data_IF_954894391385
#
_entry.id   IF_954894391385
#
_cell.length_a   1.000
_cell.length_b   1.000
_cell.length_c   1.000
_cell.angle_alpha   90.00
_cell.angle_beta   90.00
_cell.angle_gamma   90.00
#
_symmetry.space_group_name_H-M   'P 1'
#
loop_
_entity.id
_entity.type
_entity.pdbx_description
1 polymer ?
#
# COMPACT_ATOMS: atom_id res chain seq x y z
N UNK A 1 14.05 -31.33 -5.21
CA UNK A 1 15.12 -30.05 -6.22
C UNK A 1 15.14 -29.20 -5.64
N UNK A 2 16.54 -28.76 -4.84
CA UNK A 2 16.89 -27.30 -4.60
C UNK A 2 17.14 -26.39 -5.19
N UNK A 3 16.20 -25.95 -5.13
CA UNK A 3 16.19 -24.90 -6.41
C UNK A 3 17.66 -23.68 -6.37
N UNK A 4 18.27 -23.51 -7.27
CA UNK A 4 19.29 -22.04 -7.28
C UNK A 4 18.38 -20.99 -6.33
N UNK A 5 19.28 -20.53 -5.04
CA UNK A 5 18.88 -19.70 -4.34
C UNK A 5 19.59 -18.29 -4.75
N UNK A 6 19.05 -17.41 -4.23
CA UNK A 6 19.67 -16.26 -4.93
C UNK A 6 21.01 -15.63 -5.09
N UNK A 7 21.90 -16.34 -3.84
CA UNK A 7 23.17 -16.09 -3.93
C UNK A 7 24.05 -16.95 -4.72
N UNK A 8 23.36 -17.83 -5.50
CA UNK A 8 23.67 -18.75 -6.70
C UNK A 8 23.44 -17.69 -8.14
N UNK A 9 22.63 -16.65 -8.17
CA UNK A 9 22.19 -16.04 -9.20
C UNK A 9 23.09 -14.82 -9.42
N UNK A 10 23.59 -13.97 -8.54
CA UNK A 10 24.21 -12.81 -8.42
C UNK A 10 25.20 -12.89 -8.94
N UNK A 11 25.97 -12.03 -9.85
CA UNK A 11 27.32 -12.36 -10.32
C UNK A 11 28.47 -11.02 -9.20
N UNK A 12 27.82 -10.08 -8.78
CA UNK A 12 28.77 -9.30 -8.25
C UNK A 12 27.90 -9.76 -6.46
N UNK A 13 28.93 -10.14 -5.15
CA UNK A 13 28.31 -9.37 -4.24
C UNK A 13 29.11 -8.07 -3.34
N UNK A 14 28.26 -7.67 -2.48
CA UNK A 14 28.53 -5.88 -2.10
C UNK A 14 30.01 -6.35 -1.29
N UNK A 15 30.10 -8.02 -0.71
CA UNK A 15 31.75 -8.30 -0.30
C UNK A 15 32.53 -7.88 -1.17
N UNK A 16 32.23 -7.93 -2.75
CA UNK A 16 33.61 -7.91 -3.62
C UNK A 16 33.67 -6.55 -4.37
N UNK A 17 33.18 -5.15 -3.93
CA UNK A 17 32.73 -4.32 -4.07
C UNK A 17 34.70 -3.52 -3.57
N UNK A 18 35.22 -2.99 -4.58
CA UNK A 18 36.37 -2.49 -4.01
C UNK A 18 36.31 -1.21 -3.02
N UNK A 19 37.16 -0.85 -2.33
CA UNK A 19 36.87 -0.15 -1.42
C UNK A 19 38.24 0.39 -0.74
N UNK A 20 38.91 1.77 -1.31
CA UNK A 20 40.52 1.94 -1.73
C UNK A 20 40.16 3.31 -0.40
N UNK A 21 41.18 4.47 -0.31
CA UNK A 21 41.21 5.45 0.40
C UNK A 21 41.12 6.72 -0.46
N UNK A 22 40.95 6.28 -1.64
CA UNK A 22 40.71 7.36 -2.73
C UNK A 22 38.48 6.92 -2.92
N UNK A 23 38.45 5.87 -2.35
CA UNK A 23 36.83 5.96 -2.20
C UNK A 23 35.91 4.24 -3.10
N UNK A 24 35.11 4.48 -3.06
CA UNK A 24 34.11 2.89 -3.79
C UNK A 24 34.28 3.11 -5.32
N UNK A 25 34.55 2.12 -5.76
CA UNK A 25 34.50 1.98 -7.11
C UNK A 25 33.07 1.90 -7.26
N UNK A 26 32.60 2.68 -8.06
CA UNK A 26 31.43 3.54 -9.02
C UNK A 26 30.57 2.45 -9.44
N UNK A 27 31.30 1.39 -10.69
CA UNK A 27 30.55 0.83 -11.52
C UNK A 27 30.47 -0.84 -10.79
N UNK A 28 31.39 -1.20 -10.25
CA UNK A 28 31.16 -2.55 -9.23
C UNK A 28 29.88 -2.67 -8.22
N UNK A 29 29.73 -1.59 -7.45
CA UNK A 29 28.75 -0.80 -6.87
C UNK A 29 27.48 -0.81 -7.41
N UNK A 30 27.28 -0.52 -8.17
CA UNK A 30 26.22 -0.25 -9.67
C UNK A 30 26.29 -1.95 -9.62
N UNK A 31 26.80 -2.81 -10.40
CA UNK A 31 26.78 -3.88 -10.63
C UNK A 31 25.72 -4.55 -9.49
N UNK A 32 26.37 -4.40 -8.11
CA UNK A 32 25.99 -4.96 -7.03
C UNK A 32 24.39 -4.68 -6.38
N UNK A 33 24.07 -3.39 -7.10
CA UNK A 33 22.80 -2.98 -6.56
C UNK A 33 22.10 -3.28 -7.40
N UNK A 34 22.61 -3.70 -9.07
CA UNK A 34 21.68 -4.04 -10.27
C UNK A 34 21.39 -6.07 -9.31
N UNK A 35 22.26 -6.45 -8.88
CA UNK A 35 22.17 -7.95 -8.51
C UNK A 35 21.21 -8.30 -7.45
N UNK A 36 21.24 -6.94 -6.64
CA UNK A 36 20.29 -7.09 -5.47
C UNK A 36 18.30 -7.03 -5.59
N UNK A 37 18.46 -6.44 -7.45
CA UNK A 37 17.01 -6.30 -7.88
C UNK A 37 16.66 -7.76 -7.94
N UNK A 38 17.52 -8.65 -8.62
CA UNK A 38 17.15 -10.25 -8.61
C UNK A 38 16.73 -10.96 -7.32
N UNK A 39 16.86 -9.84 -6.18
CA UNK A 39 16.35 -10.78 -4.54
C UNK A 39 14.51 -10.71 -5.21
N UNK A 40 14.13 -9.71 -5.86
CA UNK A 40 12.71 -9.46 -5.85
C UNK A 40 12.41 -9.79 -7.82
N UNK A 41 13.11 -10.74 -8.19
CA UNK A 41 12.80 -11.01 -9.58
C UNK A 41 11.59 -11.81 -9.63
N UNK A 42 10.82 -12.69 -8.93
CA UNK A 42 9.67 -12.98 -8.46
C UNK A 42 9.04 -12.12 -8.50
N UNK A 43 9.02 -11.24 -7.87
CA UNK A 43 7.73 -10.16 -7.07
C UNK A 43 8.11 -8.89 -7.09
N UNK A 44 8.65 -8.53 -8.49
CA UNK A 44 8.95 -6.98 -9.25
C UNK A 44 7.45 -5.93 -8.90
N UNK A 45 6.49 -6.98 -9.34
CA UNK A 45 4.81 -5.79 -9.15
C UNK A 45 4.46 -6.54 -7.47
N UNK A 46 3.34 -6.16 -6.80
CA UNK A 46 2.18 -6.10 -6.28
C UNK A 46 1.17 -7.90 -6.39
N UNK A 47 1.22 -7.74 -7.84
CA UNK A 47 0.13 -8.78 -8.73
C UNK A 47 1.52 -10.33 -8.91
N UNK A 48 2.37 -9.69 -9.47
CA UNK A 48 3.34 -10.95 -9.15
C UNK A 48 3.87 -11.64 -8.19
N UNK A 49 3.87 -10.79 -6.71
CA UNK A 49 4.13 -11.08 -5.60
C UNK A 49 2.95 -12.10 -4.75
N UNK A 50 1.69 -11.77 -5.35
CA UNK A 50 0.48 -13.05 -5.14
C UNK A 50 0.68 -14.34 -6.19
N UNK A 51 0.80 -13.61 -7.28
CA UNK A 51 1.25 -14.83 -7.83
C UNK A 51 2.01 -15.75 -7.58
N UNK A 52 3.00 -15.70 -7.49
CA UNK A 52 4.24 -16.47 -6.81
C UNK A 52 3.99 -16.91 -5.29
N UNK A 53 3.36 -16.53 -4.68
CA UNK A 53 3.07 -16.37 -3.20
C UNK A 53 1.50 -18.26 -3.77
N UNK A 54 0.91 -17.77 -4.46
CA UNK A 54 -0.21 -18.85 -4.79
C UNK A 54 1.00 -20.55 -5.20
N UNK A 55 2.28 -20.17 -6.08
CA UNK A 55 2.77 -21.38 -5.99
C UNK A 55 3.53 -21.76 -4.62
N UNK A 56 3.82 -21.46 -3.98
CA UNK A 56 4.23 -22.09 -2.59
C UNK A 56 3.12 -22.40 -1.56
N UNK A 57 1.77 -22.65 -1.78
CA UNK A 57 0.47 -22.87 -1.37
C UNK A 57 0.96 -22.39 0.10
N UNK A 58 1.03 -20.74 -0.11
CA UNK A 58 0.61 -19.87 1.08
C UNK A 58 0.21 -18.65 0.36
N UNK A 59 -0.39 -17.51 1.53
CA UNK A 59 -1.29 -16.31 1.34
C UNK A 59 -1.35 -15.60 2.26
N UNK A 60 -0.40 -15.57 2.86
CA UNK A 60 -0.07 -14.96 3.56
C UNK A 60 0.23 -12.62 3.28
N UNK A 61 0.83 -12.70 2.31
CA UNK A 61 1.17 -11.82 1.57
C UNK A 61 -0.09 -11.21 1.01
N UNK A 62 -0.40 -12.27 -0.10
CA UNK A 62 -2.21 -12.29 -0.87
C UNK A 62 -3.09 -11.47 0.54
N UNK A 63 -3.23 -12.07 1.36
CA UNK A 63 -4.37 -11.35 2.50
C UNK A 63 -3.58 -10.42 2.86
N UNK A 64 -2.64 -10.43 3.49
CA UNK A 64 -2.24 -8.74 4.08
C UNK A 64 -2.34 -7.51 2.98
N UNK A 65 -1.64 -7.91 2.06
CA UNK A 65 -2.43 -6.98 0.44
C UNK A 65 -3.77 -6.49 0.45
N UNK A 66 -4.50 -8.03 0.49
CA UNK A 66 -6.09 -7.78 0.16
C UNK A 66 -6.29 -6.80 1.38
N UNK A 67 -6.52 -6.77 2.96
CA UNK A 67 -6.83 -6.01 3.95
C UNK A 67 -6.23 -5.05 3.80
N UNK A 68 -4.77 -4.64 3.01
CA UNK A 68 -4.30 -3.49 3.27
C UNK A 68 -4.74 -2.23 2.02
N UNK A 69 -5.01 -2.90 1.08
CA UNK A 69 -6.25 -2.00 -0.31
C UNK A 69 -7.28 -2.27 0.14
N UNK A 70 -8.04 -2.52 0.98
CA UNK A 70 -9.35 -2.48 1.22
C UNK A 70 -9.72 -0.90 2.38
N UNK A 71 -8.49 -0.97 3.49
CA UNK A 71 -7.77 -0.22 4.27
C UNK A 71 -7.79 1.36 3.24
N UNK A 72 -6.51 1.42 2.28
CA UNK A 72 -6.11 2.17 1.63
C UNK A 72 -7.73 2.84 0.68
N UNK A 73 -8.37 2.07 0.44
CA UNK A 73 -9.92 2.21 -0.39
C UNK A 73 -10.72 3.58 0.61
N UNK A 74 -10.35 2.54 1.56
CA UNK A 74 -11.36 3.44 2.94
C UNK A 74 -10.75 4.79 3.18
N UNK A 75 -9.45 5.04 3.79
CA UNK A 75 -9.05 6.18 3.69
C UNK A 75 -8.86 7.29 2.30
N UNK A 76 -8.59 6.80 1.45
CA UNK A 76 -8.69 7.87 0.50
C UNK A 76 -10.05 8.00 0.07
N UNK A 77 -11.23 7.82 0.37
CA UNK A 77 -12.53 7.92 0.14
C UNK A 77 -13.19 8.55 1.02
N UNK A 78 -12.95 8.38 2.43
CA UNK A 78 -13.21 9.03 3.94
C UNK A 78 -12.24 10.39 3.25
N UNK A 79 -10.89 10.77 3.29
CA UNK A 79 -10.25 12.10 2.79
C UNK A 79 -10.92 12.75 1.25
N UNK A 80 -11.15 11.95 0.66
CA UNK A 80 -11.81 12.65 -0.44
C UNK A 80 -13.14 13.20 -0.12
N UNK A 81 -14.03 12.74 0.45
CA UNK A 81 -15.47 13.33 0.99
C UNK A 81 -15.48 14.31 2.04
N UNK A 82 -14.34 14.17 2.93
CA UNK A 82 -13.76 15.70 3.41
C UNK A 82 -13.39 16.81 2.68
N UNK A 83 -12.97 16.11 1.33
CA UNK A 83 -12.22 17.64 0.96
C UNK A 83 -13.47 18.06 0.14
N UNK A 84 -13.97 17.26 -0.49
CA UNK A 84 -15.28 17.86 -1.71
C UNK A 84 -16.49 18.47 -0.62
N UNK A 85 -16.32 17.67 0.44
CA UNK A 85 -17.56 18.35 1.62
C UNK A 85 -17.36 18.81 2.51
N UNK A 86 -16.36 20.23 1.88
CA UNK A 86 -15.89 21.13 3.76
C UNK A 86 -16.48 21.27 4.78
N UNK A 87 -18.06 21.11 4.85
CA UNK A 87 -18.74 21.65 5.72
C UNK A 87 -19.41 20.54 6.34
N UNK A 88 -18.58 19.52 6.11
CA UNK A 88 -19.10 18.04 6.87
C UNK A 88 -17.94 17.60 8.15
N UNK A 89 -18.48 17.35 9.06
CA UNK A 89 -16.96 16.95 9.99
C UNK A 89 -16.08 15.54 9.71
N UNK A 90 -14.97 15.25 9.92
CA UNK A 90 -14.15 14.08 9.63
C UNK A 90 -15.30 12.65 10.05
N UNK A 91 -15.78 12.46 11.03
CA UNK A 91 -16.49 11.49 11.48
C UNK A 91 -17.64 11.27 11.06
N UNK A 92 -18.29 11.79 9.99
CA UNK A 92 -19.45 12.08 8.86
C UNK A 92 -18.67 11.74 7.50
N UNK A 93 -17.47 12.11 7.32
CA UNK A 93 -17.26 11.45 5.73
C UNK A 93 -16.64 10.41 6.12
N UNK A 94 -16.05 10.21 6.63
CA UNK A 94 -15.14 8.60 7.53
C UNK A 94 -16.13 7.42 7.41
N UNK A 95 -17.18 7.93 8.02
CA UNK A 95 -18.47 6.97 8.29
C UNK A 95 -18.89 6.82 7.30
N UNK A 96 -18.92 7.32 5.93
CA UNK A 96 -20.06 7.70 4.60
C UNK A 96 -18.86 6.62 3.85
N UNK A 97 -17.64 7.09 3.57
CA UNK A 97 -16.27 6.13 3.17
C UNK A 97 -16.52 5.03 3.60
N UNK A 98 -16.34 4.70 5.03
CA UNK A 98 -16.41 3.32 5.73
C UNK A 98 -18.32 2.27 5.25
N UNK A 99 -19.20 2.96 4.67
CA UNK A 99 -20.36 2.36 4.04
C UNK A 99 -20.39 1.92 2.95
N UNK A 100 -19.02 2.59 2.20
CA UNK A 100 -19.32 2.09 0.54
C UNK A 100 -17.75 1.21 0.48
N UNK A 101 -16.95 0.81 1.71
CA UNK A 101 -15.78 0.09 1.31
C UNK A 101 -15.64 -0.69 2.75
N UNK A 102 -15.29 -0.78 3.83
CA UNK A 102 -14.71 -1.74 4.62
C UNK A 102 -15.91 -2.38 5.29
N UNK A 103 -17.33 -2.08 5.49
CA UNK A 103 -18.01 -2.26 6.33
C UNK A 103 -19.04 -3.51 5.69
N UNK A 104 -18.76 -4.31 4.67
CA UNK A 104 -19.07 -5.38 3.54
C UNK A 104 -18.00 -6.36 4.23
N UNK A 105 -16.86 -6.26 4.99
CA UNK A 105 -16.11 -7.55 5.55
C UNK A 105 -16.00 -7.47 6.45
N UNK A 106 -16.32 -5.96 7.51
CA UNK A 106 -16.46 -6.45 9.02
C UNK A 106 -17.34 -7.06 9.24
N UNK A 107 -17.57 -8.06 10.55
CA UNK A 107 -18.08 -9.12 11.45
C UNK A 107 -18.99 -8.03 12.30
N UNK A 108 -20.03 -8.12 12.52
CA UNK A 108 -21.12 -7.42 14.10
C UNK A 108 -20.30 -7.68 14.98
N UNK A 109 -18.78 -8.29 15.05
CA UNK A 109 -18.08 -8.05 16.31
C UNK A 109 -17.67 -6.48 15.93
N UNK A 110 -16.77 -6.37 15.12
CA UNK A 110 -15.81 -5.22 14.64
C UNK A 110 -16.51 -4.18 14.10
N UNK A 111 -17.47 -3.61 13.66
CA UNK A 111 -19.03 -2.82 13.22
C UNK A 111 -18.79 -1.77 14.26
N UNK A 112 -19.74 -2.44 15.65
CA UNK A 112 -19.45 -1.59 16.69
C UNK A 112 -18.03 -0.60 16.93
N UNK A 113 -16.82 -1.66 16.67
CA UNK A 113 -15.36 -0.94 17.12
C UNK A 113 -15.39 0.35 16.56
N UNK A 114 -15.75 0.30 14.67
CA UNK A 114 -15.47 1.30 14.23
C UNK A 114 -16.23 2.48 14.54
N UNK A 115 -17.98 2.18 15.06
CA UNK A 115 -18.64 3.66 15.43
C UNK A 115 -18.11 4.25 16.28
N UNK A 116 -17.05 3.36 17.58
CA UNK A 116 -16.89 4.17 19.04
C UNK A 116 -15.37 4.82 18.22
N UNK A 117 -14.64 4.33 17.21
CA UNK A 117 -13.48 4.95 16.95
C UNK A 117 -13.76 6.21 15.95
N UNK A 118 -14.84 6.34 15.27
CA UNK A 118 -15.32 7.88 14.79
C UNK A 118 -15.82 8.65 15.60
N UNK A 119 -16.19 8.51 17.14
CA UNK A 119 -16.07 9.33 18.06
C UNK A 119 -15.13 9.82 18.42
N UNK A 120 -14.04 9.53 18.35
CA UNK A 120 -12.71 10.06 18.60
C UNK A 120 -12.05 10.50 17.24
N UNK A 121 -12.63 10.71 16.24
CA UNK A 121 -11.87 11.91 14.72
C UNK A 121 -12.04 13.30 15.67
N UNK A 122 -10.79 13.72 15.26
CA UNK A 122 -10.67 14.99 15.46
C UNK A 122 -11.41 16.06 14.61
N UNK A 123 -11.30 17.36 15.11
CA UNK A 123 -12.10 18.23 14.37
C UNK A 123 -11.79 18.25 12.83
N UNK A 124 -12.88 18.28 12.03
CA UNK A 124 -12.10 18.51 10.31
C UNK A 124 -11.01 20.14 10.09
N UNK A 125 -11.33 21.10 10.95
CA UNK A 125 -10.51 21.98 10.87
C UNK A 125 -9.21 21.93 11.06
N UNK A 126 -9.13 21.40 12.60
CA UNK A 126 -7.63 21.08 13.22
C UNK A 126 -6.41 20.14 12.54
N UNK A 127 -7.58 19.04 11.81
CA UNK A 127 -6.58 18.00 10.77
C UNK A 127 -6.33 18.86 9.44
N UNK A 128 -7.54 19.62 8.67
CA UNK A 128 -6.63 20.38 7.38
C UNK A 128 -5.75 21.81 8.30
N UNK A 129 -5.90 22.26 9.19
CA UNK A 129 -4.74 23.32 9.74
C UNK A 129 -3.69 22.52 9.51
N UNK A 130 -2.90 21.34 10.23
CA UNK A 130 -2.02 20.15 10.65
C UNK A 130 -1.67 20.24 8.69
N UNK A 131 -2.57 19.76 7.66
CA UNK A 131 -1.96 19.75 6.47
C UNK A 131 -1.33 20.42 5.58
N UNK A 132 -1.62 21.74 6.23
CA UNK A 132 -1.05 23.30 5.79
C UNK A 132 -1.92 24.65 5.56
N UNK A 133 -1.52 25.33 4.66
CA UNK A 133 -1.83 26.65 3.81
C UNK A 133 -3.16 25.70 2.44
N UNK A 134 -4.43 26.07 2.81
CA UNK A 134 -5.67 25.92 2.26
C UNK A 134 -5.10 25.71 0.69
N UNK A 135 -4.41 26.57 -0.07
CA UNK A 135 -4.14 26.17 -1.07
C UNK A 135 -3.61 25.31 -1.93
N UNK A 136 -2.32 25.16 -0.97
CA UNK A 136 -1.46 24.02 -1.13
C UNK A 136 -2.18 22.50 -0.90
N UNK A 137 -3.06 22.74 -0.05
CA UNK A 137 -3.78 21.48 0.64
C UNK A 137 -4.82 21.16 -0.41
N UNK A 138 -5.80 21.65 -0.79
CA UNK A 138 -6.33 21.40 -1.67
C UNK A 138 -5.73 21.39 -3.40
N UNK A 139 -4.66 21.58 -3.50
CA UNK A 139 -3.99 20.85 -4.71
C UNK A 139 -3.26 19.24 -4.65
N UNK A 140 -2.46 19.36 -3.34
CA UNK A 140 -1.98 18.19 -3.27
C UNK A 140 -2.33 17.42 -2.84
N UNK A 141 -3.45 17.17 -1.96
CA UNK A 141 -4.33 16.42 -1.28
C UNK A 141 -5.04 15.67 -2.79
N UNK A 142 -5.72 16.45 -3.49
CA UNK A 142 -6.33 16.13 -4.95
C UNK A 142 -5.26 15.28 -5.43
N UNK A 143 -3.74 15.59 -5.84
CA UNK A 143 -3.05 14.40 -6.85
C UNK A 143 -2.70 13.50 -5.47
N UNK A 144 -2.13 13.20 -4.61
CA UNK A 144 -2.36 12.50 -3.78
C UNK A 144 -3.10 11.26 -3.85
N UNK A 145 -4.29 11.81 -3.60
CA UNK A 145 -5.62 10.61 -3.47
C UNK A 145 -5.87 9.80 -4.44
N UNK A 146 -5.90 10.97 -5.90
CA UNK A 146 -5.82 10.53 -7.15
C UNK A 146 -4.83 9.47 -7.59
N UNK A 147 -3.74 9.66 -7.28
CA UNK A 147 -2.56 8.86 -7.08
C UNK A 147 -2.93 7.51 -6.47
N UNK A 148 -3.33 7.59 -5.06
CA UNK A 148 -3.89 6.40 -4.04
C UNK A 148 -4.86 5.73 -5.13
N UNK A 149 -6.14 6.45 -5.50
CA UNK A 149 -7.12 5.75 -6.45
C UNK A 149 -6.79 4.80 -7.37
N UNK A 150 -5.95 5.54 -7.96
CA UNK A 150 -5.36 4.87 -9.42
C UNK A 150 -4.19 3.35 -8.90
N UNK A 151 -3.87 3.44 -7.88
CA UNK A 151 -3.31 2.22 -7.08
C UNK A 151 -3.89 1.01 -6.88
N UNK A 152 -4.75 1.70 -5.72
CA UNK A 152 -6.11 0.85 -5.16
C UNK A 152 -6.71 -0.17 -6.30
N UNK A 153 -7.21 0.97 -7.31
CA UNK A 153 -7.88 0.48 -8.60
C UNK A 153 -7.44 -0.47 -9.07
N UNK A 154 -6.33 -0.52 -9.62
CA UNK A 154 -5.10 -1.28 -10.05
C UNK A 154 -5.44 -2.72 -9.57
N UNK A 155 -5.10 -2.97 -8.23
CA UNK A 155 -5.12 -4.04 -7.08
C UNK A 155 -6.49 -4.61 -7.17
N UNK A 156 -7.39 -4.20 -6.95
CA UNK A 156 -8.60 -4.32 -6.73
C UNK A 156 -8.90 -5.13 -8.04
N UNK A 157 -8.64 -4.74 -9.50
CA UNK A 157 -9.29 -5.34 -10.48
C UNK A 157 -7.87 -6.14 -10.72
N UNK A 158 -6.69 -6.57 -10.20
CA UNK A 158 -5.85 -7.87 -10.31
C UNK A 158 -6.71 -9.12 -9.47
N UNK A 159 -7.25 -8.44 -8.20
CA UNK A 159 -7.70 -9.19 -7.18
C UNK A 159 -8.96 -9.91 -7.82
N UNK A 160 -9.92 -9.44 -8.63
CA UNK A 160 -11.43 -9.24 -8.91
C UNK A 160 -11.09 -10.63 -10.02
N UNK A 161 -10.06 -10.30 -11.05
CA UNK A 161 -9.74 -11.34 -12.05
C UNK A 161 -9.23 -12.25 -11.84
N UNK A 162 -8.21 -12.30 -10.54
CA UNK A 162 -8.13 -13.66 -10.04
C UNK A 162 -8.41 -14.33 -9.10
N UNK A 163 -9.63 -13.67 -8.75
CA UNK A 163 -10.38 -14.22 -7.81
C UNK A 163 -9.72 -14.39 -6.40
N UNK A 164 -8.51 -13.74 -6.16
CA UNK A 164 -7.65 -14.02 -5.24
C UNK A 164 -8.45 -13.35 -3.66
N UNK A 165 -9.34 -12.65 -3.53
CA UNK A 165 -10.36 -12.36 -3.03
C UNK A 165 -11.11 -13.37 -1.71
N UNK A 166 -11.20 -14.52 -2.43
CA UNK A 166 -12.16 -16.03 -2.11
C UNK A 166 -11.32 -16.59 -0.93
N UNK A 167 -11.62 -16.76 -0.03
CA UNK A 167 -11.43 -18.11 1.16
C UNK A 167 -10.76 -17.19 2.31
N UNK A 168 -11.80 -16.43 2.67
CA UNK A 168 -11.59 -15.22 3.86
C UNK A 168 -12.39 -15.48 4.61
#
# INVERSE_FOLDING_TARGET
MSGTGYFDQIKRSFADVPVTDEGVDTVAFLEACEDLVKLFEKSKTLESMVENEKTEKKKDATQGLLWLTRGLHFTYEGLRLSQKNPGEELSESFTKGYETTLKQYHSFVVKPIFGLAMKACPYRADLFEKLGPKEKVDVELERWLAGLEKIVGQIEKFYEKGNYGKGL
#
